data_IF_703837570491
#
_entry.id   IF_703837570491
#
_cell.length_a   1.000
_cell.length_b   1.000
_cell.length_c   1.000
_cell.angle_alpha   90.00
_cell.angle_beta   90.00
_cell.angle_gamma   90.00
#
_symmetry.space_group_name_H-M   'P 1'
#
loop_
_entity.id
_entity.type
_entity.pdbx_description
1 polymer ?
#
# COMPACT_ATOMS: atom_id res chain seq x y z
N UNK A 1 -4.20 5.64 6.21
CA UNK A 1 -3.07 5.64 7.49
C UNK A 1 -2.37 4.26 7.37
N UNK A 2 -0.73 4.33 7.13
CA UNK A 2 -0.38 3.19 7.07
C UNK A 2 0.38 2.81 8.23
N UNK A 3 0.63 1.68 8.14
CA UNK A 3 1.31 0.37 9.02
C UNK A 3 2.70 -0.21 8.66
N UNK A 4 3.52 -0.11 9.62
CA UNK A 4 4.72 -0.30 8.70
C UNK A 4 5.34 -1.45 10.08
N UNK A 5 5.82 -2.66 9.67
CA UNK A 5 6.90 -3.41 10.73
C UNK A 5 8.11 -3.49 10.15
N UNK A 6 8.87 -3.65 10.98
CA UNK A 6 10.46 -3.57 10.91
C UNK A 6 10.59 -5.17 11.18
N UNK A 7 11.83 -5.75 9.58
CA UNK A 7 12.30 -6.51 10.05
C UNK A 7 13.17 -7.31 10.91
N UNK A 8 13.55 -6.28 11.45
CA UNK A 8 15.05 -6.27 12.17
C UNK A 8 14.69 -6.06 13.82
N UNK A 9 13.87 -5.43 13.97
CA UNK A 9 13.46 -5.75 15.83
C UNK A 9 11.97 -5.95 15.75
N UNK A 10 11.35 -6.11 14.75
CA UNK A 10 9.86 -6.53 14.57
C UNK A 10 8.60 -5.49 15.57
N UNK A 11 9.04 -4.14 15.64
CA UNK A 11 7.77 -3.73 15.69
C UNK A 11 7.28 -3.21 14.65
N UNK A 12 5.93 -3.17 15.31
CA UNK A 12 5.20 -2.23 14.27
C UNK A 12 4.80 -0.99 14.43
N UNK A 13 4.46 -0.30 13.61
CA UNK A 13 4.16 1.24 13.65
C UNK A 13 3.53 2.17 12.47
N UNK A 14 2.58 3.01 12.96
CA UNK A 14 1.62 3.90 11.98
C UNK A 14 2.16 5.40 12.53
N UNK A 15 2.40 5.09 10.43
CA UNK A 15 2.77 5.97 9.84
C UNK A 15 1.78 7.09 8.26
N UNK A 16 1.87 7.94 8.48
CA UNK A 16 0.70 8.91 7.19
C UNK A 16 1.80 9.07 6.12
N UNK A 17 3.25 8.82 6.03
CA UNK A 17 3.91 9.14 5.27
C UNK A 17 5.07 7.74 5.03
N UNK A 18 5.36 7.12 4.00
CA UNK A 18 6.32 6.45 3.66
C UNK A 18 7.97 6.80 4.63
N UNK A 19 7.74 5.96 5.75
CA UNK A 19 9.51 6.24 6.21
C UNK A 19 10.19 5.48 6.10
N UNK A 20 11.37 5.32 6.04
CA UNK A 20 12.63 5.44 5.39
C UNK A 20 13.02 4.59 5.90
N UNK A 21 13.08 4.66 7.71
CA UNK A 21 13.58 4.30 8.73
C UNK A 21 12.57 3.66 10.01
N UNK A 22 13.36 2.28 10.66
CA UNK A 22 12.09 2.59 12.21
C UNK A 22 12.41 3.51 13.24
N UNK A 23 11.37 3.91 14.16
CA UNK A 23 11.48 5.04 14.79
C UNK A 23 12.48 4.28 15.74
N UNK A 24 12.29 3.29 16.06
CA UNK A 24 12.66 1.84 17.59
C UNK A 24 14.24 1.69 17.14
N UNK A 25 14.73 1.29 15.83
CA UNK A 25 15.91 0.80 16.00
C UNK A 25 17.13 1.68 14.26
N UNK A 26 16.60 2.24 14.26
CA UNK A 26 16.85 2.76 13.04
C UNK A 26 17.10 1.94 11.87
N UNK A 27 16.46 0.40 11.79
CA UNK A 27 16.81 0.01 10.71
C UNK A 27 16.22 0.07 9.27
N UNK A 28 16.36 0.36 8.03
CA UNK A 28 15.92 0.56 7.23
C UNK A 28 15.09 -0.65 6.43
N UNK A 29 15.22 -1.42 6.78
CA UNK A 29 14.00 -3.03 6.77
C UNK A 29 12.47 -2.77 7.03
N UNK A 30 11.92 -2.00 6.47
CA UNK A 30 10.52 -1.62 6.63
C UNK A 30 9.14 -2.39 6.01
N UNK A 31 8.55 -3.35 6.58
CA UNK A 31 7.48 -4.01 5.57
C UNK A 31 6.16 -3.57 5.33
N UNK A 32 5.68 -3.03 4.55
CA UNK A 32 4.24 -2.38 4.72
C UNK A 32 3.45 -3.53 5.06
N UNK A 33 3.05 -3.68 6.28
CA UNK A 33 1.90 -4.67 6.18
C UNK A 33 0.21 -4.31 5.69
N UNK A 34 -0.15 -3.30 6.32
CA UNK A 34 -1.92 -2.71 5.74
C UNK A 34 -1.77 -1.05 5.80
N UNK A 35 -2.40 -0.46 4.92
CA UNK A 35 -2.58 0.82 4.99
C UNK A 35 -3.62 0.55 3.79
N UNK A 36 -4.64 1.64 3.83
CA UNK A 36 -6.28 2.12 2.87
C UNK A 36 -5.27 2.05 1.79
N UNK A 37 -5.29 1.19 0.84
CA UNK A 37 -4.63 1.36 -0.35
C UNK A 37 -5.64 2.55 -1.25
N UNK A 38 -5.07 3.69 -0.80
CA UNK A 38 -5.99 4.93 -1.51
C UNK A 38 -6.67 4.14 -2.88
N UNK A 39 -8.32 4.15 -2.56
CA UNK A 39 -8.83 3.33 -3.68
C UNK A 39 -8.60 3.90 -5.20
N UNK A 40 -7.77 3.30 -5.68
CA UNK A 40 -7.71 3.61 -7.04
C UNK A 40 -8.24 2.78 -7.68
N UNK A 41 -9.13 3.10 -8.54
CA UNK A 41 -10.02 3.00 -8.65
C UNK A 41 -10.36 1.61 -8.72
N UNK A 42 -11.59 1.29 -7.97
CA UNK A 42 -12.60 0.60 -8.41
C UNK A 42 -12.89 0.59 -10.09
N UNK A 43 -11.91 0.45 -10.80
CA UNK A 43 -12.96 -0.19 -12.30
C UNK A 43 -13.90 -0.75 -11.90
N UNK A 44 -14.99 -0.69 -11.57
CA UNK A 44 -16.14 -0.88 -11.84
C UNK A 44 -17.14 0.58 -12.64
N UNK A 45 -16.65 1.11 -13.01
CA UNK A 45 -16.57 1.80 -14.09
C UNK A 45 -16.94 1.08 -15.27
N UNK A 46 -18.47 0.74 -15.21
CA UNK A 46 -19.24 -0.09 -16.37
C UNK A 46 -17.88 0.34 -17.93
N UNK A 47 -17.17 -0.60 -18.05
CA UNK A 47 -16.55 -0.31 -18.91
C UNK A 47 -16.91 -1.34 -20.07
N UNK A 48 -18.49 -0.84 -20.73
CA UNK A 48 -19.17 -1.07 -22.03
C UNK A 48 -18.56 -0.36 -23.25
N UNK A 49 -17.16 0.29 -22.93
CA UNK A 49 -16.68 1.20 -24.54
C UNK A 49 -15.28 -0.29 -24.55
N UNK A 50 -15.92 -1.14 -25.43
CA UNK A 50 -15.37 -2.14 -25.69
C UNK A 50 -15.62 -2.10 -26.94
N UNK A 51 -15.63 -1.83 -28.19
CA UNK A 51 -15.54 -2.20 -29.44
C UNK A 51 -15.95 -3.31 -29.87
N UNK A 52 -16.98 -3.61 -30.98
CA UNK A 52 -17.03 -4.55 -31.86
C UNK A 52 -16.16 -5.47 -31.80
N UNK A 53 -16.93 -6.74 -31.72
CA UNK A 53 -17.23 -8.27 -32.27
C UNK A 53 -17.74 -8.46 -33.61
N UNK A 54 -17.11 -7.99 -34.50
CA UNK A 54 -18.36 -8.39 -35.65
C UNK A 54 -17.80 -9.76 -36.13
N UNK A 55 -19.02 -10.88 -36.38
CA UNK A 55 -19.30 -12.04 -36.88
C UNK A 55 -20.62 -12.58 -37.13
#
# INVERSE_FOLDING_TARGET
>A
MHVFKCAACEKEFKSEKRELKCPFCGSKVLIHVSGEKFNSKSCGGNCSCCNGCGS
#
